data_IF_581292945437
#
_entry.id   IF_581292945437
#
_cell.length_a   1.000
_cell.length_b   1.000
_cell.length_c   1.000
_cell.angle_alpha   90.00
_cell.angle_beta   90.00
_cell.angle_gamma   90.00
#
_symmetry.space_group_name_H-M   'P 1'
#
loop_
_entity.id
_entity.type
_entity.pdbx_description
1 polymer ?
#
# COMPACT_ATOMS: atom_id res chain seq x y z
N UNK A 1 5.36 10.01 6.35
CA UNK A 1 3.93 9.73 5.03
C UNK A 1 3.99 11.51 4.44
N UNK A 2 3.43 12.22 5.73
CA UNK A 2 3.78 13.23 5.07
C UNK A 2 4.80 14.26 4.46
N UNK A 3 5.79 14.10 4.95
CA UNK A 3 7.60 14.48 5.03
C UNK A 3 8.14 14.24 3.44
N UNK A 4 7.73 12.58 3.67
CA UNK A 4 8.23 12.41 1.97
C UNK A 4 7.37 13.02 0.66
N UNK A 5 5.80 12.96 0.82
CA UNK A 5 5.19 13.30 -0.04
C UNK A 5 5.80 14.95 -0.26
N UNK A 6 5.29 15.85 0.49
CA UNK A 6 6.13 17.09 0.34
C UNK A 6 7.68 17.46 -0.36
N UNK A 7 8.73 16.14 0.01
CA UNK A 7 9.59 16.27 -0.62
C UNK A 7 9.76 16.00 -2.34
N UNK A 8 8.91 14.90 -2.64
CA UNK A 8 8.82 14.32 -3.74
C UNK A 8 8.00 15.69 -4.96
N UNK A 9 7.39 16.19 -4.10
CA UNK A 9 6.50 17.90 -4.90
C UNK A 9 7.56 18.82 -5.16
N UNK A 10 8.28 18.82 -4.31
CA UNK A 10 9.74 19.60 -4.20
C UNK A 10 10.98 19.39 -5.06
N UNK A 11 11.16 18.22 -5.29
CA UNK A 11 12.08 17.27 -6.14
C UNK A 11 11.83 16.94 -7.31
N UNK A 12 11.23 17.11 -8.69
CA UNK A 12 10.65 16.78 -9.97
C UNK A 12 11.51 14.99 -10.55
N UNK A 13 12.78 15.38 -9.54
CA UNK A 13 14.11 14.02 -10.40
C UNK A 13 13.47 12.74 -9.35
N UNK A 14 13.08 12.96 -8.42
CA UNK A 14 12.35 11.47 -7.52
C UNK A 14 10.98 11.20 -7.70
N UNK A 15 10.90 9.71 -8.88
CA UNK A 15 10.11 9.26 -9.31
C UNK A 15 9.33 8.46 -8.10
N UNK A 16 8.06 8.91 -7.51
CA UNK A 16 7.09 7.98 -6.02
C UNK A 16 7.37 6.77 -6.46
N UNK A 17 8.07 6.12 -5.56
CA UNK A 17 8.02 4.11 -5.68
C UNK A 17 8.31 4.03 -4.12
N UNK A 18 8.59 2.45 -3.92
CA UNK A 18 8.27 2.17 -2.48
C UNK A 18 10.62 1.99 -2.07
N UNK A 19 11.50 2.10 -3.07
CA UNK A 19 12.55 2.64 -3.36
C UNK A 19 12.92 4.03 -3.25
N UNK A 20 11.85 4.86 -3.51
CA UNK A 20 12.50 6.05 -3.36
C UNK A 20 11.91 6.36 -1.79
N UNK A 21 11.18 6.18 -1.36
CA UNK A 21 10.72 6.22 0.12
C UNK A 21 11.51 5.38 1.36
N UNK A 22 12.20 4.25 0.45
CA UNK A 22 13.27 3.19 1.09
C UNK A 22 14.24 4.47 1.85
N UNK A 23 14.70 4.65 0.33
CA UNK A 23 15.61 5.84 0.55
C UNK A 23 15.75 7.15 1.04
N UNK A 24 14.66 7.45 1.14
CA UNK A 24 14.33 9.12 1.51
C UNK A 24 14.46 8.46 3.54
N UNK A 25 13.89 6.93 3.99
CA UNK A 25 13.74 6.66 5.71
C UNK A 25 15.64 6.69 5.79
N UNK A 26 15.98 6.22 4.78
CA UNK A 26 17.53 5.88 5.09
C UNK A 26 18.35 7.10 5.70
N UNK A 27 17.98 8.17 4.83
CA UNK A 27 18.92 9.49 4.18
C UNK A 27 18.23 10.71 5.36
N UNK A 28 17.52 11.00 4.81
CA UNK A 28 16.62 12.42 5.27
C UNK A 28 15.84 12.10 6.14
N UNK A 29 14.85 11.50 7.02
CA UNK A 29 14.53 10.82 7.80
C UNK A 29 15.42 10.67 8.75
N UNK A 30 16.25 9.94 8.93
CA UNK A 30 17.41 9.29 9.48
C UNK A 30 18.13 10.79 10.04
N UNK A 31 18.84 11.89 9.44
CA UNK A 31 18.96 13.02 10.06
C UNK A 31 18.01 13.44 10.40
N UNK A 32 16.56 13.92 10.46
CA UNK A 32 15.94 14.61 10.99
C UNK A 32 15.53 13.68 12.33
N UNK A 33 15.26 12.82 12.37
CA UNK A 33 15.12 11.56 13.54
C UNK A 33 16.68 12.42 14.97
N UNK A 34 17.79 12.76 14.58
CA UNK A 34 18.81 12.44 15.16
C UNK A 34 18.39 14.04 15.02
N UNK A 35 18.18 15.16 14.84
CA UNK A 35 18.14 16.30 15.26
C UNK A 35 16.55 16.24 15.73
N UNK A 36 16.06 16.19 15.61
CA UNK A 36 14.68 15.94 16.59
C UNK A 36 15.27 14.99 17.99
N UNK A 37 16.35 14.82 17.89
CA UNK A 37 16.38 13.63 19.41
C UNK A 37 15.58 13.31 19.62
N UNK A 38 14.99 12.04 18.67
CA UNK A 38 14.10 10.86 18.50
C UNK A 38 15.07 9.54 19.27
N UNK A 39 14.28 9.25 20.50
CA UNK A 39 15.32 7.85 21.25
C UNK A 39 14.67 6.84 20.49
N UNK A 40 15.67 5.66 20.17
CA UNK A 40 14.99 4.53 19.51
C UNK A 40 14.31 3.90 20.47
N UNK A 41 14.20 3.89 21.96
CA UNK A 41 13.10 2.99 22.52
C UNK A 41 11.50 4.06 22.02
N UNK A 42 11.76 5.31 21.21
CA UNK A 42 10.67 5.94 21.13
C UNK A 42 10.32 5.46 19.91
N UNK A 43 11.22 5.30 18.73
CA UNK A 43 11.02 5.09 17.35
C UNK A 43 12.17 4.47 16.79
N UNK A 44 12.03 3.00 16.70
CA UNK A 44 13.71 1.87 16.33
C UNK A 44 13.28 2.38 14.56
N UNK A 45 14.43 3.21 13.87
CA UNK A 45 14.38 2.97 12.84
C UNK A 45 14.91 2.04 11.97
N UNK A 46 16.17 1.53 12.62
CA UNK A 46 16.82 0.12 12.02
C UNK A 46 15.73 -1.12 12.03
N UNK A 47 15.26 -1.24 13.27
CA UNK A 47 14.53 -2.33 13.22
C UNK A 47 13.41 -2.12 12.13
N UNK A 48 12.60 -0.53 11.77
CA UNK A 48 11.36 -0.81 10.88
C UNK A 48 12.13 -1.24 9.38
N UNK A 49 13.58 -0.56 9.04
CA UNK A 49 14.23 -0.59 8.07
C UNK A 49 14.35 -1.94 7.61
N UNK A 50 14.82 -2.88 8.44
CA UNK A 50 14.81 -4.59 8.64
C UNK A 50 13.95 -5.10 7.73
N UNK A 51 12.49 -4.42 8.66
CA UNK A 51 11.27 -5.04 7.69
C UNK A 51 10.94 -4.76 6.48
N UNK A 52 11.88 -3.68 6.06
CA UNK A 52 11.12 -3.01 4.87
C UNK A 52 12.21 -3.79 3.40
N UNK A 53 13.50 -4.08 4.19
CA UNK A 53 14.38 -4.02 3.18
C UNK A 53 14.24 -5.27 1.97
N UNK A 54 13.49 -6.25 2.35
CA UNK A 54 12.83 -7.11 1.36
C UNK A 54 12.05 -6.88 0.17
N UNK A 55 11.69 -5.77 0.17
CA UNK A 55 10.79 -5.29 -0.43
C UNK A 55 11.61 -4.14 -1.03
N UNK A 56 12.47 -3.60 -0.87
CA UNK A 56 13.48 -2.58 -1.39
C UNK A 56 14.39 -3.39 -2.52
N UNK A 57 14.70 -2.35 -3.62
CA UNK A 57 15.67 -2.82 -4.81
C UNK A 57 16.41 -4.37 -4.46
N UNK A 58 16.74 -5.22 -4.98
CA UNK A 58 17.41 -6.51 -4.82
C UNK A 58 16.75 -7.15 -3.93
N UNK A 59 15.71 -6.94 -2.76
CA UNK A 59 14.88 -8.01 -2.08
C UNK A 59 14.14 -8.63 -2.91
N UNK A 60 13.43 -9.73 -2.07
CA UNK A 60 12.43 -10.87 -2.64
C UNK A 60 11.15 -10.71 -2.80
N UNK A 61 11.10 -9.70 -2.77
CA UNK A 61 9.52 -8.57 -3.12
C UNK A 61 9.57 -7.72 -3.88
N UNK A 62 10.89 -7.15 -3.93
CA UNK A 62 10.92 -5.97 -4.44
C UNK A 62 9.92 -5.29 -5.95
N UNK A 63 9.66 -6.44 -6.66
CA UNK A 63 8.65 -6.57 -8.07
C UNK A 63 7.45 -6.18 -7.29
N UNK A 64 6.75 -6.64 -5.93
CA UNK A 64 5.29 -6.09 -5.39
C UNK A 64 5.15 -4.51 -5.35
N UNK A 65 6.23 -3.61 -5.05
CA UNK A 65 5.98 -2.15 -4.69
C UNK A 65 6.79 -1.32 -5.68
N UNK A 66 7.54 -2.00 -6.85
CA UNK A 66 8.43 -1.16 -7.68
C UNK A 66 8.19 -1.79 -8.98
N UNK A 67 7.15 -2.16 -9.62
CA UNK A 67 7.04 -2.17 -10.83
C UNK A 67 6.94 -0.84 -11.69
N UNK A 68 7.38 -1.33 -12.80
CA UNK A 68 7.42 0.06 -13.86
C UNK A 68 6.46 -0.26 -14.89
N UNK A 69 5.86 -1.31 -14.59
CA UNK A 69 4.22 -1.33 -15.29
C UNK A 69 3.35 -0.65 -15.04
N UNK A 70 2.89 0.44 -15.09
CA UNK A 70 1.40 0.91 -15.01
C UNK A 70 0.44 0.34 -15.36
N UNK A 71 -0.67 -0.71 -14.79
CA UNK A 71 -1.71 -0.80 -15.18
C UNK A 71 -2.93 0.40 -15.26
N UNK A 72 -3.73 0.40 -16.35
CA UNK A 72 -4.47 1.65 -16.36
C UNK A 72 -5.75 0.50 -15.52
N UNK A 73 -5.88 0.13 -14.32
CA UNK A 73 -7.05 -0.60 -14.21
C UNK A 73 -8.27 0.52 -13.43
N UNK A 74 -7.62 2.09 -13.74
CA UNK A 74 -9.09 3.10 -13.29
C UNK A 74 -10.32 2.83 -14.77
N UNK A 75 -10.10 2.67 -15.46
CA UNK A 75 -10.62 2.48 -17.18
C UNK A 75 -11.11 1.39 -17.12
N UNK A 76 -10.26 -0.06 -16.86
CA UNK A 76 -11.17 -1.30 -17.10
C UNK A 76 -12.61 -1.42 -16.29
N UNK A 77 -13.54 -2.18 -17.22
CA UNK A 77 -14.95 -1.97 -16.51
C UNK A 77 -14.90 -2.97 -15.95
N UNK A 78 -14.39 -4.10 -16.21
CA UNK A 78 -14.28 -5.32 -15.55
C UNK A 78 -12.91 -5.96 -15.70
N UNK A 79 -12.15 -6.29 -14.06
CA UNK A 79 -11.54 -7.01 -13.68
C UNK A 79 -11.77 -8.10 -12.71
N UNK A 80 -10.57 -8.89 -13.07
CA UNK A 80 -10.30 -10.40 -12.07
C UNK A 80 -9.29 -10.06 -11.43
N UNK A 81 -8.98 -10.61 -10.13
CA UNK A 81 -7.42 -10.66 -9.53
C UNK A 81 -7.54 -12.39 -9.18
N UNK A 82 -6.43 -12.74 -9.37
CA UNK A 82 -6.66 -14.17 -9.75
C UNK A 82 -5.51 -14.37 -8.42
N UNK A 83 -5.78 -14.75 -7.32
CA UNK A 83 -4.47 -15.17 -6.22
C UNK A 83 -4.40 -16.04 -5.04
N UNK A 84 -5.04 -17.55 -6.22
CA UNK A 84 -4.82 -18.61 -5.59
C UNK A 84 -3.53 -19.02 -5.16
N UNK A 85 -3.23 -18.98 -6.57
CA UNK A 85 -1.78 -19.44 -6.12
C UNK A 85 -0.88 -19.05 -5.50
N UNK A 86 -1.34 -17.10 -4.25
CA UNK A 86 -0.85 -17.01 -3.47
C UNK A 86 -1.03 -17.26 -2.03
N UNK A 87 -2.33 -17.75 -2.44
CA UNK A 87 -3.00 -18.04 -0.58
C UNK A 87 -3.01 -17.95 0.58
N UNK A 88 -1.52 -19.32 0.91
CA UNK A 88 -1.03 -19.65 1.86
C UNK A 88 0.23 -18.96 1.98
N UNK A 89 0.25 -18.45 1.52
CA UNK A 89 2.07 -17.42 1.35
C UNK A 89 1.61 -16.21 2.30
N UNK A 90 2.52 -16.56 3.56
CA UNK A 90 2.34 -15.57 5.19
C UNK A 90 2.29 -14.09 4.24
N UNK A 91 3.04 -13.80 3.52
CA UNK A 91 3.26 -12.23 3.00
C UNK A 91 2.94 -11.94 1.98
N UNK A 92 2.71 -12.66 0.85
CA UNK A 92 2.46 -12.14 -0.41
C UNK A 92 0.83 -11.94 -0.52
N UNK A 93 0.16 -13.19 0.04
CA UNK A 93 -1.24 -13.00 0.48
C UNK A 93 -2.32 -11.83 0.54
N UNK A 94 -1.39 -11.21 2.03
CA UNK A 94 -2.11 -10.45 2.23
C UNK A 94 -1.47 -8.72 1.94
N UNK A 95 -0.71 -8.89 1.31
CA UNK A 95 0.09 -7.32 1.01
C UNK A 95 -0.72 -7.48 -0.58
N UNK A 96 -0.51 -8.34 -1.03
CA UNK A 96 -1.62 -8.21 -2.29
C UNK A 96 -2.88 -7.76 -2.29
N UNK A 97 -3.10 -8.36 -1.03
CA UNK A 97 -4.73 -8.01 -1.10
C UNK A 97 -4.92 -6.60 -0.72
N UNK A 98 -4.50 -6.13 0.16
CA UNK A 98 -3.83 -4.76 0.36
C UNK A 98 -4.31 -3.75 -0.77
N UNK A 99 -3.02 -4.51 -1.69
CA UNK A 99 -3.09 -3.33 -2.82
C UNK A 99 -4.13 -3.60 -3.71
N UNK A 100 -5.02 -4.25 -3.95
CA UNK A 100 -5.89 -4.63 -4.79
C UNK A 100 -7.35 -4.18 -3.91
N UNK A 101 -7.40 -4.03 -2.97
CA UNK A 101 -8.51 -3.18 -2.04
C UNK A 101 -8.46 -1.75 -1.90
N UNK A 102 -6.75 -1.25 -1.71
CA UNK A 102 -6.62 -0.02 -2.70
C UNK A 102 -6.86 0.60 -3.80
N UNK A 103 -6.54 -0.12 -4.61
CA UNK A 103 -7.19 0.11 -6.04
C UNK A 103 -8.32 0.18 -6.46
N UNK A 104 -9.16 -0.93 -5.66
CA UNK A 104 -11.08 -0.49 -6.04
C UNK A 104 -11.35 0.82 -4.89
N UNK A 105 -10.71 0.76 -3.24
CA UNK A 105 -10.99 2.30 -3.08
C UNK A 105 -11.18 3.59 -3.65
N UNK A 106 -9.80 3.62 -4.54
CA UNK A 106 -9.46 4.61 -5.32
C UNK A 106 -10.49 4.27 -6.18
N UNK A 107 -10.74 3.69 -7.37
CA UNK A 107 -11.84 3.81 -8.29
C UNK A 107 -12.83 4.08 -7.64
N UNK A 108 -13.75 3.57 -6.93
CA UNK A 108 -15.07 4.06 -5.88
C UNK A 108 -14.81 5.66 -6.00
N UNK A 109 -13.78 6.21 -5.51
CA UNK A 109 -13.55 7.68 -4.88
C UNK A 109 -13.87 8.36 -6.74
N UNK A 110 -13.44 7.72 -7.65
CA UNK A 110 -12.97 8.76 -8.75
C UNK A 110 -14.45 8.29 -9.48
N UNK A 111 -14.76 7.32 -9.67
CA UNK A 111 -16.18 6.66 -10.61
C UNK A 111 -17.61 7.38 -9.74
N UNK A 112 -17.85 8.50 -9.31
CA UNK A 112 -18.91 8.75 -8.92
C UNK A 112 -20.09 8.68 -9.45
N UNK A 113 -21.47 8.10 -9.16
CA UNK A 113 -22.03 8.43 -9.69
C UNK A 113 -22.91 6.98 -10.42
N UNK A 114 -21.86 6.09 -10.62
CA UNK A 114 -21.43 4.35 -11.07
C UNK A 114 -21.58 4.01 -10.48
N UNK A 115 -22.67 2.69 -10.77
CA UNK A 115 -23.30 1.29 -9.97
C UNK A 115 -21.66 0.52 -10.27
N UNK A 116 -21.13 -0.08 -8.84
CA UNK A 116 -20.08 -1.11 -9.00
C UNK A 116 -20.11 -2.18 -8.23
N UNK A 117 -19.71 -2.72 -8.69
CA UNK A 117 -20.23 -3.98 -7.62
C UNK A 117 -18.59 -4.66 -7.37
N UNK A 118 -18.50 -5.47 -6.33
CA UNK A 118 -17.17 -6.32 -5.84
C UNK A 118 -17.94 -8.08 -5.57
N UNK A 119 -17.06 -8.77 -6.38
CA UNK A 119 -17.36 -10.32 -5.65
C UNK A 119 -16.10 -10.46 -5.16
N UNK A 120 -15.64 -11.45 -4.14
CA UNK A 120 -14.91 -12.00 -3.31
C UNK A 120 -15.27 -13.22 -2.99
N UNK A 121 -14.53 -13.87 -3.54
CA UNK A 121 -14.83 -15.25 -3.42
C UNK A 121 -13.83 -15.88 -2.43
N UNK A 122 -14.67 -16.44 -1.62
CA UNK A 122 -13.93 -16.93 -0.06
C UNK A 122 -13.77 -16.06 0.64
N UNK A 123 -14.54 -14.53 0.75
CA UNK A 123 -14.37 -13.79 1.52
C UNK A 123 -14.16 -14.52 3.42
N UNK A 124 -14.55 -15.39 3.67
CA UNK A 124 -13.76 -15.70 5.13
C UNK A 124 -12.85 -15.79 5.20
N UNK A 125 -11.60 -16.50 4.21
CA UNK A 125 -10.48 -16.60 4.69
C UNK A 125 -9.58 -14.50 4.12
N UNK A 126 -9.94 -14.20 3.78
CA UNK A 126 -9.48 -12.82 4.01
C UNK A 126 -9.87 -12.46 5.50
N UNK A 127 -11.31 -12.45 5.96
CA UNK A 127 -11.85 -11.76 7.03
C UNK A 127 -10.92 -12.30 8.42
N UNK A 128 -10.32 -13.56 8.23
CA UNK A 128 -10.07 -14.00 9.18
C UNK A 128 -8.63 -13.45 10.12
N UNK A 129 -8.07 -12.73 8.96
CA UNK A 129 -7.15 -12.01 9.50
C UNK A 129 -7.92 -11.02 9.97
N UNK A 130 -7.46 -10.04 11.29
CA UNK A 130 -8.12 -9.06 11.90
C UNK A 130 -7.68 -7.55 11.27
N UNK A 131 -6.77 -7.46 10.18
CA UNK A 131 -6.50 -6.04 9.78
C UNK A 131 -7.61 -6.15 8.73
N UNK A 132 -7.48 -7.51 7.81
CA UNK A 132 -8.87 -7.54 6.84
C UNK A 132 -9.42 -7.13 7.28
N UNK A 133 -10.20 -7.87 7.87
CA UNK A 133 -11.58 -7.33 8.90
C UNK A 133 -12.00 -5.87 9.06
N UNK A 134 -11.35 -4.85 9.34
CA UNK A 134 -11.50 -3.49 9.44
C UNK A 134 -11.55 -2.91 7.79
N UNK A 135 -10.45 -3.44 7.02
CA UNK A 135 -11.10 -3.26 5.28
C UNK A 135 -12.38 -3.45 4.94
N UNK A 136 -12.36 -4.36 5.19
CA UNK A 136 -13.64 -4.93 4.58
C UNK A 136 -14.69 -4.00 5.19
N UNK A 137 -15.37 -3.66 6.70
CA UNK A 137 -15.92 -3.13 6.79
C UNK A 137 -15.89 -1.54 6.32
N UNK A 138 -15.00 -1.13 6.21
CA UNK A 138 -14.68 0.22 5.77
C UNK A 138 -14.99 0.14 3.99
N UNK A 139 -14.93 -0.68 3.48
CA UNK A 139 -15.36 -0.88 1.94
C UNK A 139 -17.40 -1.22 2.05
N UNK A 140 -17.69 -1.69 3.27
CA UNK A 140 -18.79 -2.30 3.02
C UNK A 140 -20.27 -1.04 4.04
N UNK A 141 -18.87 -0.50 4.45
CA UNK A 141 -19.40 1.19 4.97
C UNK A 141 -20.18 1.98 4.06
N UNK A 142 -21.87 2.79 4.03
CA UNK A 142 -22.60 3.18 3.54
C UNK A 142 -21.79 4.23 2.67
N UNK A 143 -21.16 4.46 2.10
CA UNK A 143 -20.92 6.13 1.49
C UNK A 143 -21.62 6.90 1.66
N UNK A 144 -21.35 7.88 2.81
CA UNK A 144 -22.61 9.28 2.69
C UNK A 144 -21.97 10.05 1.82
N UNK A 145 -22.89 9.91 0.92
CA UNK A 145 -22.77 10.85 0.08
C UNK A 145 -23.26 12.24 0.50
N UNK A 146 -21.84 12.89 0.89
CA UNK A 146 -22.59 14.35 1.36
C UNK A 146 -23.05 15.03 0.33
N UNK A 147 -24.43 15.04 0.86
CA UNK A 147 -25.20 15.89 0.02
C UNK A 147 -25.03 18.22 -0.17
#
# INVERSE_FOLDING_TARGET
MSLFIERIKTDDGIVPSFNSFYEYLTTDYSALLREKKVREKDFDLANFLNVLEPYYKGGEYDYLLNSDKQLDLLNARFIVFEIDAIKDHPILFPITTIIIMELFINKMRRLKGIRKVILIEEAWKAIASANMAGYIKYLCAPVKVAS
#
